data_IF_791657940444
#
_entry.id   IF_791657940444
#
_cell.length_a   1.000
_cell.length_b   1.000
_cell.length_c   1.000
_cell.angle_alpha   90.00
_cell.angle_beta   90.00
_cell.angle_gamma   90.00
#
_symmetry.space_group_name_H-M   'P 1'
#
loop_
_entity.id
_entity.type
_entity.pdbx_description
1 polymer ?
#
# COMPACT_ATOMS: atom_id res chain seq x y z
N UNK A 1 -13.41 1.50 -19.91
CA UNK A 1 -12.27 1.01 -19.03
C UNK A 1 -10.94 1.88 -19.83
N UNK A 2 -10.97 1.83 -21.46
CA UNK A 2 -9.64 2.57 -21.82
C UNK A 2 -9.85 3.84 -21.72
N UNK A 3 -11.25 4.63 -22.46
CA UNK A 3 -10.89 5.90 -22.30
C UNK A 3 -11.12 6.88 -20.77
N UNK A 4 -10.99 6.39 -19.88
CA UNK A 4 -10.62 6.68 -18.46
C UNK A 4 -9.37 6.76 -18.62
N UNK A 5 -8.76 5.53 -18.73
CA UNK A 5 -6.83 5.17 -18.32
C UNK A 5 -6.87 6.71 -19.35
N UNK A 6 -6.75 6.49 -20.72
CA UNK A 6 -6.29 7.81 -21.52
C UNK A 6 -6.38 8.83 -21.33
N UNK A 7 -7.71 9.24 -20.81
CA UNK A 7 -8.04 10.64 -20.38
C UNK A 7 -7.20 10.82 -18.96
N UNK A 8 -7.43 9.97 -17.72
CA UNK A 8 -6.04 9.99 -16.76
C UNK A 8 -4.80 10.17 -16.64
N UNK A 9 -3.90 9.39 -18.14
CA UNK A 9 -2.42 9.35 -18.23
C UNK A 9 -2.67 11.18 -19.24
N UNK A 10 -3.12 11.63 -19.79
CA UNK A 10 -3.57 12.57 -20.63
C UNK A 10 -3.61 13.47 -18.88
N UNK A 11 -4.67 13.41 -18.00
CA UNK A 11 -4.40 14.87 -16.87
C UNK A 11 -2.87 14.55 -15.86
N UNK A 12 -2.20 13.09 -16.42
CA UNK A 12 -1.37 13.31 -15.15
C UNK A 12 -0.13 13.78 -15.81
N UNK A 13 0.22 13.91 -17.52
CA UNK A 13 1.55 14.57 -18.03
C UNK A 13 1.11 15.82 -18.32
N UNK A 14 -0.13 16.32 -18.42
CA UNK A 14 -0.57 17.91 -18.57
C UNK A 14 -0.15 18.50 -17.25
N UNK A 15 -0.36 17.68 -16.01
CA UNK A 15 0.24 18.42 -14.66
C UNK A 15 1.56 17.89 -14.19
N UNK A 16 1.95 18.71 -13.23
CA UNK A 16 3.17 18.68 -12.38
C UNK A 16 3.33 17.62 -12.47
N UNK A 17 2.27 16.58 -11.59
CA UNK A 17 2.12 15.61 -10.28
C UNK A 17 3.35 14.50 -11.25
N UNK A 18 2.97 13.92 -12.25
CA UNK A 18 3.81 12.71 -12.94
C UNK A 18 4.98 13.15 -12.46
N UNK A 19 5.23 14.43 -13.18
CA UNK A 19 6.96 14.59 -13.07
C UNK A 19 7.74 15.17 -12.20
N UNK A 20 6.89 15.59 -10.57
CA UNK A 20 7.23 15.61 -9.46
C UNK A 20 7.49 13.96 -9.09
N UNK A 21 6.85 12.94 -9.14
CA UNK A 21 6.57 12.02 -8.28
C UNK A 21 7.61 11.18 -8.93
N UNK A 22 7.82 11.08 -10.33
CA UNK A 22 8.96 10.68 -11.09
C UNK A 22 10.44 11.01 -10.65
N UNK A 23 10.81 12.42 -10.73
CA UNK A 23 11.83 12.94 -9.91
C UNK A 23 12.19 12.43 -8.48
N UNK A 24 11.13 12.46 -8.01
CA UNK A 24 11.25 12.46 -6.57
C UNK A 24 11.80 10.75 -5.87
N UNK A 25 11.40 9.70 -7.06
CA UNK A 25 11.54 8.18 -6.84
C UNK A 25 12.95 8.65 -7.22
N UNK A 26 13.01 8.91 -8.44
CA UNK A 26 14.74 8.73 -9.39
C UNK A 26 15.65 9.11 -8.72
N UNK A 27 15.25 10.48 -8.30
CA UNK A 27 16.15 11.56 -6.62
C UNK A 27 16.90 10.30 -5.77
N UNK A 28 15.67 9.89 -5.16
CA UNK A 28 15.94 8.70 -3.88
C UNK A 28 16.83 7.51 -4.12
N UNK A 29 16.78 6.78 -5.55
CA UNK A 29 16.63 5.83 -6.23
C UNK A 29 18.61 5.99 -6.61
N UNK A 30 18.59 7.39 -7.16
CA UNK A 30 19.89 8.14 -7.42
C UNK A 30 20.52 8.50 -5.89
N UNK A 31 20.43 8.78 -5.38
CA UNK A 31 21.01 9.50 -3.46
C UNK A 31 21.63 7.65 -3.09
N UNK A 32 20.66 6.52 -3.04
CA UNK A 32 21.31 5.31 -2.59
C UNK A 32 21.68 4.43 -3.17
N UNK A 33 21.56 4.78 -4.93
CA UNK A 33 22.72 4.19 -5.80
C UNK A 33 24.39 5.29 -5.31
N UNK A 34 24.53 5.89 -5.17
CA UNK A 34 25.55 6.55 -4.82
C UNK A 34 26.14 6.45 -3.36
N UNK A 35 25.44 6.28 -2.42
CA UNK A 35 25.35 6.28 -1.15
C UNK A 35 26.08 4.21 -0.92
N UNK A 36 25.22 3.33 -1.27
CA UNK A 36 25.78 1.82 -1.76
C UNK A 36 26.96 1.38 -2.46
N UNK A 37 26.43 1.82 -3.98
CA UNK A 37 27.49 1.08 -4.92
C UNK A 37 28.36 1.84 -5.28
N UNK A 38 28.72 3.51 -5.37
CA UNK A 38 29.77 4.14 -5.86
C UNK A 38 30.57 4.41 -4.48
N UNK A 39 30.11 4.36 -3.12
CA UNK A 39 30.45 5.19 -2.03
C UNK A 39 31.20 4.05 -0.98
N UNK A 40 30.20 3.30 -0.91
CA UNK A 40 30.59 2.21 0.08
C UNK A 40 30.92 0.53 -0.87
N UNK A 41 30.75 1.14 -2.19
CA UNK A 41 31.33 -0.49 -3.31
C UNK A 41 30.80 -1.59 -3.03
N UNK A 42 29.16 -1.38 -2.84
CA UNK A 42 28.31 -2.50 -2.69
C UNK A 42 27.95 -2.96 -3.79
N UNK A 43 28.00 -4.10 -4.55
CA UNK A 43 27.60 -4.47 -5.39
C UNK A 43 25.79 -5.14 -5.76
N UNK A 44 25.68 -5.15 -4.48
CA UNK A 44 24.33 -5.42 -4.85
C UNK A 44 22.99 -4.31 -5.16
N UNK A 45 22.58 -4.16 -5.91
CA UNK A 45 21.73 -3.05 -6.14
C UNK A 45 20.44 -2.77 -5.34
N UNK A 46 19.96 -4.26 -4.83
CA UNK A 46 18.61 -4.89 -3.93
C UNK A 46 18.99 -3.74 -3.09
N UNK A 47 20.15 -3.47 -2.15
CA UNK A 47 20.28 -2.19 -1.12
C UNK A 47 19.62 -0.84 -1.33
N UNK A 48 19.83 -0.57 -2.40
CA UNK A 48 19.20 0.51 -3.17
C UNK A 48 17.71 1.03 -2.93
N UNK A 49 16.86 -0.34 -3.60
CA UNK A 49 15.59 -0.51 -3.21
C UNK A 49 15.26 -0.43 -2.02
N UNK A 50 15.63 -0.96 -1.35
CA UNK A 50 15.60 -1.29 0.19
C UNK A 50 15.63 0.15 0.46
N UNK A 51 16.79 0.97 0.95
CA UNK A 51 16.36 2.45 0.57
C UNK A 51 15.39 3.54 0.20
N UNK A 52 15.37 3.24 -1.49
CA UNK A 52 14.64 3.71 -2.03
C UNK A 52 13.20 3.64 -1.73
N UNK A 53 12.75 1.74 -0.58
CA UNK A 53 11.04 1.70 -0.22
C UNK A 53 10.33 3.28 0.32
N UNK A 54 10.89 3.73 1.30
CA UNK A 54 11.22 4.70 2.14
C UNK A 54 10.10 5.32 1.69
N UNK A 55 10.67 5.98 0.36
CA UNK A 55 10.20 7.02 -0.04
C UNK A 55 8.74 6.96 -0.72
N UNK A 56 8.60 5.51 -0.49
CA UNK A 56 7.24 5.83 -0.88
C UNK A 56 6.18 5.81 0.32
N UNK A 57 6.17 6.05 1.27
CA UNK A 57 5.61 6.53 2.18
C UNK A 57 5.18 8.07 2.50
N UNK A 58 5.73 9.03 1.34
CA UNK A 58 5.58 10.36 1.41
C UNK A 58 4.94 10.23 0.02
N UNK A 59 5.54 9.58 -1.25
CA UNK A 59 5.19 9.96 -2.70
C UNK A 59 4.18 9.19 -3.39
N UNK A 60 3.67 8.31 -2.68
CA UNK A 60 2.71 7.35 -2.90
C UNK A 60 1.48 7.98 -2.89
N UNK A 61 1.40 8.16 -1.30
CA UNK A 61 -0.02 9.31 -1.01
C UNK A 61 0.16 10.37 -1.34
N UNK A 62 1.04 11.10 -1.87
CA UNK A 62 0.62 12.48 -2.91
C UNK A 62 0.42 12.18 -4.25
N UNK A 63 0.99 11.38 -5.10
CA UNK A 63 0.62 10.70 -6.41
C UNK A 63 -0.97 10.24 -6.15
N UNK A 64 -1.54 9.29 -5.39
CA UNK A 64 -3.04 9.38 -4.98
C UNK A 64 -3.93 9.80 -4.43
N UNK A 65 -3.56 10.72 -3.40
CA UNK A 65 -4.43 11.68 -2.69
C UNK A 65 -5.67 12.35 -3.60
N UNK A 66 -4.92 12.99 -5.14
CA UNK A 66 -6.21 13.46 -5.94
C UNK A 66 -7.02 12.55 -6.50
N UNK A 67 -6.82 11.36 -7.29
CA UNK A 67 -7.16 10.69 -7.80
C UNK A 67 -8.93 10.21 -8.37
N UNK A 68 -9.18 10.53 -6.98
CA UNK A 68 -11.25 10.30 -6.56
C UNK A 68 -11.36 11.78 -5.64
N UNK A 69 -10.08 12.01 -4.77
CA UNK A 69 -11.15 13.46 -3.84
C UNK A 69 -11.47 14.33 -4.27
N UNK A 70 -10.42 14.55 -5.87
CA UNK A 70 -10.33 16.08 -6.31
C UNK A 70 -11.90 15.82 -6.91
N UNK A 71 -11.75 14.60 -7.83
CA UNK A 71 -13.70 14.91 -8.34
C UNK A 71 -14.66 15.27 -7.34
N UNK A 72 -14.62 14.42 -6.14
CA UNK A 72 -15.31 14.47 -5.15
C UNK A 72 -15.73 15.97 -5.07
N UNK A 73 -14.61 16.75 -4.30
CA UNK A 73 -13.86 17.76 -4.49
C UNK A 73 -15.30 18.92 -5.05
N UNK A 74 -14.86 18.37 -6.72
CA UNK A 74 -14.89 19.64 -7.60
C UNK A 74 -16.90 19.23 -8.00
N UNK A 75 -17.43 18.09 -7.51
CA UNK A 75 -18.65 17.30 -7.77
C UNK A 75 -18.65 16.81 -9.48
N UNK A 76 -17.30 16.40 -10.20
CA UNK A 76 -16.96 15.78 -11.09
C UNK A 76 -17.57 14.56 -11.49
N UNK A 77 -17.54 13.82 -10.53
CA UNK A 77 -17.84 12.52 -9.99
C UNK A 77 -19.29 12.26 -10.57
N UNK A 78 -20.52 13.16 -10.72
CA UNK A 78 -21.72 13.25 -10.63
C UNK A 78 -21.68 12.82 -12.68
N UNK A 79 -20.60 13.91 -13.52
CA UNK A 79 -20.84 13.82 -14.68
C UNK A 79 -20.25 12.42 -14.94
N UNK A 80 -19.44 11.37 -14.08
CA UNK A 80 -18.50 9.97 -14.56
C UNK A 80 -20.08 9.47 -14.79
N UNK A 81 -21.39 9.34 -13.24
CA UNK A 81 -22.68 8.53 -13.07
C UNK A 81 -23.21 8.40 -14.04
N UNK A 82 -23.34 9.87 -14.94
CA UNK A 82 -23.99 9.63 -16.11
C UNK A 82 -23.99 9.33 -17.36
N UNK A 83 -22.37 8.74 -17.12
CA UNK A 83 -21.51 7.85 -18.50
C UNK A 83 -22.24 6.66 -18.52
N UNK A 84 -22.58 5.40 -19.53
CA UNK A 84 -22.56 4.16 -19.00
C UNK A 84 -21.28 3.62 -19.39
N UNK A 85 -20.50 3.54 -17.96
CA UNK A 85 -19.73 3.17 -17.53
C UNK A 85 -19.50 2.68 -16.09
N UNK A 86 -19.42 1.60 -15.99
CA UNK A 86 -19.42 0.92 -14.43
C UNK A 86 -18.17 1.76 -13.56
N UNK A 87 -18.30 1.52 -12.24
CA UNK A 87 -17.42 1.87 -11.18
C UNK A 87 -16.73 1.23 -11.26
N UNK A 88 -16.02 -0.12 -11.45
CA UNK A 88 -15.44 -0.98 -11.39
C UNK A 88 -14.48 -0.24 -12.69
N UNK A 89 -14.89 0.02 -13.94
CA UNK A 89 -13.72 0.16 -15.28
C UNK A 89 -13.46 1.93 -14.59
N UNK A 90 -14.18 2.56 -14.23
CA UNK A 90 -13.53 3.58 -13.28
C UNK A 90 -12.57 3.46 -12.67
N UNK A 91 -12.87 3.40 -11.39
CA UNK A 91 -11.20 2.49 -10.40
C UNK A 91 -10.35 1.60 -11.04
N UNK A 92 -10.55 0.79 -11.79
CA UNK A 92 -9.02 0.15 -12.71
C UNK A 92 -8.45 1.12 -13.74
N UNK A 93 -9.73 1.96 -14.43
CA UNK A 93 -8.84 2.90 -15.15
C UNK A 93 -7.99 3.96 -14.73
N UNK A 94 -8.12 4.10 -13.70
CA UNK A 94 -7.43 5.34 -12.68
C UNK A 94 -6.29 5.40 -12.07
N UNK A 95 -6.02 3.47 -11.39
CA UNK A 95 -5.41 2.57 -11.49
C UNK A 95 -4.09 2.22 -11.84
N UNK A 96 -4.81 1.52 -12.78
CA UNK A 96 -3.96 1.57 -14.32
C UNK A 96 -3.27 2.62 -14.81
N UNK A 97 -3.67 3.89 -14.86
CA UNK A 97 -3.15 4.91 -14.99
C UNK A 97 -2.01 5.20 -14.13
N UNK A 98 -2.10 5.29 -12.57
CA UNK A 98 -1.39 5.17 -11.88
C UNK A 98 0.19 4.88 -11.94
N UNK A 99 -0.29 3.11 -12.28
CA UNK A 99 0.83 1.99 -12.82
C UNK A 99 1.45 3.01 -13.74
N UNK A 100 0.92 2.94 -15.05
CA UNK A 100 1.64 3.45 -16.02
C UNK A 100 2.75 4.89 -15.71
N UNK A 101 2.08 5.84 -14.52
CA UNK A 101 3.21 6.70 -14.15
C UNK A 101 4.29 6.17 -13.49
N UNK A 102 3.84 5.01 -12.32
CA UNK A 102 4.82 5.07 -11.66
C UNK A 102 5.91 3.73 -12.76
N UNK A 103 5.16 2.86 -13.57
CA UNK A 103 6.65 2.19 -14.35
C UNK A 103 7.45 3.27 -15.13
N UNK A 104 7.18 4.35 -15.96
CA UNK A 104 8.35 5.17 -16.34
C UNK A 104 9.52 5.30 -15.50
N UNK A 105 9.45 5.56 -14.10
CA UNK A 105 10.70 6.09 -13.56
C UNK A 105 11.47 4.70 -13.51
N UNK A 106 10.69 3.81 -13.14
CA UNK A 106 10.89 2.19 -13.03
C UNK A 106 11.72 1.59 -13.81
N UNK A 107 11.43 1.84 -15.17
CA UNK A 107 12.48 1.71 -16.54
C UNK A 107 13.74 2.37 -16.45
N UNK A 108 13.60 3.30 -16.07
CA UNK A 108 15.46 4.38 -15.91
C UNK A 108 15.39 3.27 -14.62
N UNK A 109 15.16 3.22 -13.56
CA UNK A 109 15.80 2.55 -12.43
C UNK A 109 16.53 1.05 -13.01
N UNK A 110 15.79 0.64 -13.75
CA UNK A 110 15.75 -0.85 -14.28
C UNK A 110 17.30 -0.60 -15.17
N UNK A 111 17.68 0.53 -15.33
CA UNK A 111 18.90 0.75 -16.48
C UNK A 111 20.08 -0.02 -15.09
N UNK A 112 20.52 0.26 -14.08
CA UNK A 112 21.00 1.10 -12.88
C UNK A 112 21.83 -0.38 -13.23
N UNK A 113 21.26 -1.38 -12.74
CA UNK A 113 22.43 -3.02 -12.55
C UNK A 113 22.51 -3.44 -13.74
N UNK A 114 22.54 -2.98 -15.02
CA UNK A 114 23.39 -3.36 -16.04
C UNK A 114 24.36 -2.11 -16.40
N UNK A 115 24.52 -1.06 -16.10
CA UNK A 115 25.08 0.17 -16.05
C UNK A 115 26.53 -0.55 -15.07
N UNK A 116 25.87 -1.16 -13.54
CA UNK A 116 26.97 -1.14 -12.49
C UNK A 116 27.93 -2.98 -12.93
N UNK A 117 26.89 -3.78 -13.74
CA UNK A 117 27.28 -4.54 -13.86
C UNK A 117 28.61 -4.81 -15.06
N UNK A 118 28.87 -3.52 -15.78
CA UNK A 118 30.04 -2.85 -16.20
C UNK A 118 31.32 -2.55 -16.03
N UNK A 119 31.00 -2.47 -14.00
CA UNK A 119 32.01 -1.83 -13.36
C UNK A 119 32.62 -3.09 -12.52
N UNK A 120 31.60 -3.64 -11.91
CA UNK A 120 32.09 -4.85 -10.99
C UNK A 120 30.47 -6.03 -11.28
N UNK A 121 30.84 -7.53 -9.92
CA UNK A 121 30.11 -8.19 -9.97
C UNK A 121 28.56 -7.83 -9.29
N UNK A 122 27.84 -7.71 -10.54
CA UNK A 122 26.52 -7.82 -9.80
C UNK A 122 25.26 -8.76 -10.16
N UNK A 123 24.78 -9.33 -9.21
CA UNK A 123 23.83 -10.51 -9.26
C UNK A 123 22.55 -9.84 -9.93
N UNK A 124 22.45 -9.75 -11.86
CA UNK A 124 21.97 -9.46 -12.35
C UNK A 124 20.06 -10.19 -12.06
N UNK A 125 20.06 -11.61 -11.58
CA UNK A 125 18.62 -12.07 -11.63
C UNK A 125 18.19 -11.30 -10.24
N UNK A 126 19.44 -11.31 -9.37
CA UNK A 126 18.90 -11.09 -7.85
C UNK A 126 18.28 -9.50 -8.28
N UNK A 127 18.75 -8.78 -8.70
CA UNK A 127 18.34 -7.11 -8.64
C UNK A 127 17.40 -7.11 -9.95
N UNK A 128 16.88 -7.55 -10.55
CA UNK A 128 15.93 -7.49 -11.70
C UNK A 128 14.46 -7.76 -10.75
N UNK A 129 14.58 -9.41 -9.67
CA UNK A 129 13.47 -9.77 -8.99
C UNK A 129 13.55 -9.06 -7.71
N UNK A 130 14.58 -8.14 -7.54
CA UNK A 130 14.25 -6.98 -6.47
C UNK A 130 13.29 -5.76 -6.78
N UNK A 131 13.56 -5.39 -8.16
CA UNK A 131 12.92 -4.44 -9.40
C UNK A 131 11.76 -4.70 -8.93
N UNK A 132 11.55 -6.00 -9.59
CA UNK A 132 9.98 -6.63 -10.02
C UNK A 132 8.84 -6.68 -8.85
N UNK A 133 9.68 -6.75 -7.50
CA UNK A 133 9.17 -6.80 -6.40
C UNK A 133 8.66 -5.52 -5.53
N UNK A 134 9.61 -4.71 -6.03
CA UNK A 134 9.93 -3.04 -5.85
C UNK A 134 8.57 -2.52 -6.41
N UNK A 135 8.32 -3.24 -7.80
CA UNK A 135 7.15 -2.36 -8.65
C UNK A 135 5.92 -2.90 -8.12
N UNK A 136 5.55 -4.34 -7.31
CA UNK A 136 4.71 -5.13 -7.29
C UNK A 136 4.43 -4.31 -5.32
N UNK A 137 5.01 -4.31 -4.90
CA UNK A 137 5.29 -3.53 -3.16
C UNK A 137 4.37 -2.08 -3.87
N UNK A 138 4.89 -1.25 -5.13
CA UNK A 138 4.30 0.32 -5.11
C UNK A 138 3.37 -0.29 -5.65
N UNK A 139 2.52 -0.74 -6.61
CA UNK A 139 1.48 -1.25 -7.31
C UNK A 139 0.27 -1.72 -5.54
N UNK A 140 0.66 -1.92 -5.13
CA UNK A 140 -0.31 -2.66 -3.38
C UNK A 140 -0.12 -1.48 -2.79
N UNK A 141 0.71 -0.15 -2.71
CA UNK A 141 0.65 1.02 -2.22
C UNK A 141 -0.12 1.58 -2.75
N UNK A 142 -0.36 2.15 -4.33
CA UNK A 142 -1.25 2.59 -4.66
C UNK A 142 -2.50 2.19 -4.75
N UNK A 143 -2.82 1.03 -4.97
CA UNK A 143 -4.10 0.41 -4.77
C UNK A 143 -4.68 0.86 -3.39
N UNK A 144 -3.83 1.27 -2.23
CA UNK A 144 -4.27 1.98 -0.88
C UNK A 144 -4.29 3.28 -1.05
N UNK A 145 -3.99 3.69 -1.38
CA UNK A 145 -4.12 5.08 -1.58
C UNK A 145 -5.25 5.41 -2.42
N UNK A 146 -5.39 4.71 -3.55
CA UNK A 146 -6.62 4.88 -4.38
C UNK A 146 -8.06 4.72 -3.05
N UNK A 147 -8.03 3.82 -2.51
CA UNK A 147 -8.63 3.64 -1.45
C UNK A 147 -8.71 4.83 -0.49
N UNK A 148 -7.91 5.01 0.18
CA UNK A 148 -7.74 6.31 0.99
C UNK A 148 -8.47 7.78 0.60
N UNK A 149 -7.99 7.56 -1.06
CA UNK A 149 -8.58 8.90 -1.50
C UNK A 149 -9.99 8.63 -1.79
N UNK A 150 -10.83 7.61 -1.92
CA UNK A 150 -12.48 7.41 -2.14
C UNK A 150 -12.80 7.27 -1.04
N UNK A 151 -12.06 7.95 0.22
CA UNK A 151 -12.95 7.87 1.57
C UNK A 151 -13.72 9.36 1.67
N UNK A 152 -12.37 10.45 1.00
CA UNK A 152 -13.14 11.46 1.65
C UNK A 152 -13.05 12.76 0.25
N UNK A 153 -13.33 13.75 0.43
CA UNK A 153 -13.26 15.01 -0.71
C UNK A 153 -12.00 15.83 -0.34
N UNK A 154 -11.17 15.34 0.81
CA UNK A 154 -10.41 16.47 1.04
C UNK A 154 -9.02 15.72 0.58
N UNK A 155 -8.15 16.30 -0.38
CA UNK A 155 -7.21 15.87 -0.66
C UNK A 155 -6.09 15.96 0.25
N UNK A 156 -5.85 16.83 0.85
CA UNK A 156 -4.94 16.79 2.13
C UNK A 156 -5.40 15.99 3.12
N UNK A 157 -6.14 15.58 3.52
CA UNK A 157 -6.46 14.73 4.63
C UNK A 157 -6.61 13.49 3.82
N UNK A 158 -6.91 13.24 2.85
CA UNK A 158 -6.17 11.55 1.94
C UNK A 158 -4.86 11.57 1.89
N UNK A 159 -3.86 12.49 1.72
CA UNK A 159 -2.44 12.62 1.58
C UNK A 159 -2.02 12.12 3.24
N UNK A 160 -2.63 13.00 4.28
CA UNK A 160 -2.23 12.57 5.29
C UNK A 160 -2.69 10.97 6.42
N UNK A 161 -4.04 10.93 5.98
CA UNK A 161 -4.13 9.16 6.26
C UNK A 161 -3.34 8.86 5.41
N UNK A 162 -2.98 8.83 4.14
CA UNK A 162 -2.06 7.95 3.43
C UNK A 162 -0.58 7.71 3.81
N UNK A 163 -0.44 9.08 4.21
CA UNK A 163 1.14 8.97 4.85
C UNK A 163 1.16 8.10 6.24
N UNK A 164 -0.04 8.40 7.36
CA UNK A 164 0.04 7.76 8.81
C UNK A 164 0.51 5.86 8.25
N UNK A 165 -0.68 5.64 7.61
CA UNK A 165 -1.10 4.46 7.25
C UNK A 165 -0.03 3.60 6.28
N UNK A 166 0.87 3.82 5.65
CA UNK A 166 2.26 3.59 4.70
C UNK A 166 3.03 3.81 6.03
N UNK A 167 2.79 4.92 6.77
CA UNK A 167 4.44 4.80 7.63
C UNK A 167 4.23 3.61 9.28
N UNK A 168 2.83 3.33 9.44
CA UNK A 168 2.66 2.40 10.42
C UNK A 168 3.16 1.06 9.25
N UNK A 169 2.50 0.94 8.01
CA UNK A 169 3.25 -0.49 7.71
C UNK A 169 4.20 -0.58 7.46
N UNK A 170 5.54 0.36 6.99
CA UNK A 170 6.62 0.28 6.88
C UNK A 170 7.40 0.07 8.24
N UNK A 171 6.67 0.34 9.20
CA UNK A 171 7.73 0.42 10.73
C UNK A 171 6.76 -0.80 11.67
N UNK A 172 6.13 -1.43 11.19
CA UNK A 172 5.07 -2.12 11.67
C UNK A 172 5.97 -3.48 12.33
N UNK A 173 7.06 -3.85 11.09
CA UNK A 173 7.49 -4.81 11.39
C UNK A 173 8.87 -4.68 13.00
N UNK A 174 9.14 -3.68 12.61
CA UNK A 174 10.49 -3.34 13.80
C UNK A 174 9.55 -2.71 14.86
N UNK A 175 8.62 -2.00 14.99
CA UNK A 175 7.65 -1.47 16.04
C UNK A 175 7.01 -3.16 16.57
N UNK A 176 7.06 -3.85 15.86
CA UNK A 176 7.14 -5.77 16.90
C UNK A 176 7.81 -6.05 17.80
N UNK A 177 8.71 -5.67 17.55
CA UNK A 177 10.17 -6.28 18.43
C UNK A 177 9.77 -5.39 19.29
N UNK A 178 8.82 -4.06 20.14
CA UNK A 178 9.22 -3.46 21.04
C UNK A 178 7.36 -4.11 21.81
N UNK A 179 6.72 -4.66 21.47
CA UNK A 179 5.23 -5.10 21.73
C UNK A 179 5.51 -6.04 22.24
N UNK A 180 4.65 -6.10 23.26
CA UNK A 180 4.80 -7.31 24.39
C UNK A 180 4.31 -8.55 23.57
N UNK A 181 5.37 -9.48 23.78
CA UNK A 181 4.61 -11.03 23.10
C UNK A 181 3.75 -11.76 24.40
N UNK A 182 3.88 -11.69 25.38
CA UNK A 182 3.50 -12.18 26.26
C UNK A 182 1.25 -12.18 25.75
N UNK A 183 0.71 -13.16 26.35
CA UNK A 183 -0.44 -14.04 25.95
C UNK A 183 -1.34 -12.61 26.21
N UNK A 184 -1.69 -11.90 27.95
CA UNK A 184 -2.17 -11.05 27.97
C UNK A 184 -1.95 -9.54 26.88
N UNK A 185 -0.81 -9.47 26.79
CA UNK A 185 -0.57 -8.34 25.89
C UNK A 185 -1.28 -7.88 24.20
N UNK A 186 -1.34 -9.62 23.65
CA UNK A 186 -1.91 -10.06 22.39
C UNK A 186 -3.38 -10.30 22.75
N UNK A 187 -4.10 -10.49 24.44
CA UNK A 187 -5.14 -10.51 24.39
C UNK A 187 -5.80 -8.96 24.34
N UNK A 188 -4.99 -8.34 24.90
CA UNK A 188 -5.41 -6.49 25.23
C UNK A 188 -5.75 -5.79 23.60
N UNK A 189 -4.53 -6.54 22.78
CA UNK A 189 -4.68 -5.92 21.55
C UNK A 189 -5.80 -6.50 20.70
N UNK A 190 -6.26 -7.89 20.85
CA UNK A 190 -7.23 -8.42 20.29
C UNK A 190 -8.61 -7.99 20.62
N UNK A 191 -8.87 -7.45 22.04
CA UNK A 191 -10.01 -6.13 22.00
C UNK A 191 -9.66 -4.99 21.66
N UNK A 192 -9.17 -4.77 21.62
CA UNK A 192 -8.47 -3.15 20.95
C UNK A 192 -9.36 -3.49 19.36
N UNK A 193 -8.59 -4.36 18.48
CA UNK A 193 -9.10 -4.30 17.29
C UNK A 193 -10.32 -4.79 17.05
N UNK A 194 -10.85 -5.74 17.97
CA UNK A 194 -12.78 -5.79 17.86
C UNK A 194 -13.47 -4.80 18.48
N UNK A 195 -13.02 -4.24 19.19
CA UNK A 195 -13.83 -2.73 19.41
C UNK A 195 -13.51 -1.52 18.69
N UNK A 196 -12.22 -1.39 17.72
CA UNK A 196 -11.91 -0.33 16.44
C UNK A 196 -12.74 -0.75 15.26
N UNK A 197 -12.93 -2.22 15.04
CA UNK A 197 -13.91 -2.89 13.51
C UNK A 197 -15.55 -2.91 14.11
N UNK A 198 -15.80 -2.93 15.50
CA UNK A 198 -17.17 -2.50 15.81
C UNK A 198 -17.34 -1.07 15.55
N UNK A 199 -16.74 -0.21 15.96
CA UNK A 199 -16.75 0.96 15.85
C UNK A 199 -16.93 1.59 14.23
N UNK A 200 -16.30 0.87 13.37
CA UNK A 200 -16.19 0.77 12.07
C UNK A 200 -17.53 0.64 11.22
N UNK A 201 -17.84 -0.70 11.97
CA UNK A 201 -19.35 -1.66 11.68
C UNK A 201 -20.23 -1.06 11.96
N UNK A 202 -20.45 0.25 13.25
CA UNK A 202 -21.37 0.77 13.70
C UNK A 202 -21.50 2.00 12.41
N UNK A 203 -20.38 2.64 12.53
CA UNK A 203 -20.24 3.88 11.24
C UNK A 203 -20.94 3.34 9.71
N UNK A 204 -20.40 2.15 9.68
CA UNK A 204 -20.57 1.83 8.21
C UNK A 204 -22.01 1.83 7.81
N UNK A 205 -23.06 0.38 8.45
CA UNK A 205 -23.98 0.16 8.86
C UNK A 205 -25.02 1.38 9.28
N UNK A 206 -24.82 2.04 10.11
CA UNK A 206 -25.53 2.84 11.00
C UNK A 206 -26.33 1.87 11.73
N UNK A 207 -26.32 1.06 12.10
CA UNK A 207 -27.17 -0.29 12.97
C UNK A 207 -26.28 -0.24 14.42
N UNK A 208 -27.09 0.35 15.16
CA UNK A 208 -26.23 -0.32 16.45
C UNK A 208 -26.40 -1.47 17.18
N UNK A 209 -27.10 -2.45 16.95
CA UNK A 209 -27.35 -3.93 17.39
C UNK A 209 -26.55 -4.71 16.13
N UNK A 210 -26.31 -4.25 14.96
CA UNK A 210 -25.33 -5.63 14.07
C UNK A 210 -24.01 -5.17 14.44
N UNK A 211 -23.19 -4.14 15.44
CA UNK A 211 -22.21 -3.41 16.20
C UNK A 211 -21.96 -4.38 17.72
N UNK A 212 -23.23 -4.15 18.55
CA UNK A 212 -23.29 -5.26 19.46
C UNK A 212 -23.10 -6.15 19.45
N UNK A 213 -23.75 -7.45 18.36
CA UNK A 213 -23.63 -8.50 18.06
C UNK A 213 -22.36 -8.86 17.54
N UNK A 214 -21.56 -8.11 17.05
CA UNK A 214 -20.70 -8.29 16.83
C UNK A 214 -19.17 -8.25 17.98
N UNK A 215 -19.59 -7.25 18.79
CA UNK A 215 -18.87 -6.92 20.39
C UNK A 215 -18.52 -8.12 20.59
N UNK A 216 -20.19 -8.90 21.27
CA UNK A 216 -20.18 -10.19 22.01
C UNK A 216 -19.65 -11.15 21.25
N UNK A 217 -20.04 -11.29 19.65
CA UNK A 217 -19.38 -12.49 19.24
C UNK A 217 -18.22 -12.89 19.58
N UNK A 218 -17.58 -11.71 18.88
CA UNK A 218 -15.79 -11.60 18.50
C UNK A 218 -15.27 -11.46 19.81
N UNK A 219 -15.87 -10.66 20.70
CA UNK A 219 -15.48 -10.67 21.76
C UNK A 219 -15.18 -11.84 22.70
N UNK A 220 -16.51 -12.35 22.70
CA UNK A 220 -16.76 -13.92 23.09
C UNK A 220 -15.70 -15.01 22.56
N UNK A 221 -15.59 -14.94 21.15
CA UNK A 221 -14.92 -15.95 20.44
C UNK A 221 -13.37 -15.82 20.91
N UNK A 222 -12.74 -14.67 21.44
CA UNK A 222 -11.39 -14.37 22.13
C UNK A 222 -11.14 -14.76 23.31
N UNK A 223 -12.31 -14.48 24.45
CA UNK A 223 -12.52 -15.08 25.38
C UNK A 223 -12.24 -16.37 25.59
N UNK A 224 -12.93 -17.37 24.69
CA UNK A 224 -13.01 -18.94 24.71
C UNK A 224 -11.97 -19.29 24.09
N UNK A 225 -10.97 -18.50 23.10
CA UNK A 225 -9.99 -19.37 22.38
C UNK A 225 -8.89 -18.27 23.66
N UNK A 226 -8.37 -17.78 24.27
CA UNK A 226 -7.77 -17.30 25.11
C UNK A 226 -7.88 -18.10 27.01
N UNK A 227 -8.62 -18.76 26.76
CA UNK A 227 -9.40 -19.65 28.14
C UNK A 227 -9.06 -21.19 27.63
N UNK A 228 -9.02 -21.45 25.91
CA UNK A 228 -8.67 -23.01 25.86
C UNK A 228 -7.04 -23.05 25.98
N UNK A 229 -6.64 -21.75 24.79
CA UNK A 229 -5.06 -22.09 25.03
C UNK A 229 -4.47 -20.69 25.18
N UNK A 230 -3.64 -20.31 26.17
CA UNK A 230 -3.42 -19.24 26.55
C UNK A 230 -1.86 -18.85 26.07
N UNK A 231 -0.93 -19.92 25.39
CA UNK A 231 0.02 -19.73 24.85
C UNK A 231 -0.14 -19.59 23.89
N UNK A 232 -1.29 -19.69 23.01
CA UNK A 232 -1.63 -20.01 21.33
C UNK A 232 -1.06 -18.09 20.97
N UNK A 233 -1.65 -16.98 22.26
CA UNK A 233 -1.79 -16.20 21.87
C UNK A 233 -0.23 -15.19 22.37
N UNK A 234 0.52 -16.32 23.09
CA UNK A 234 2.03 -15.99 22.78
C UNK A 234 2.85 -15.25 21.44
N UNK A 235 3.40 -14.25 21.42
CA UNK A 235 3.94 -13.81 20.21
C UNK A 235 2.52 -13.41 19.40
N UNK A 236 1.51 -13.67 18.88
CA UNK A 236 0.82 -13.67 17.87
C UNK A 236 0.67 -11.89 17.61
N UNK A 237 0.66 -10.54 18.57
CA UNK A 237 0.56 -9.64 17.88
C UNK A 237 1.62 -9.31 17.20
N UNK A 238 3.36 -9.49 17.51
CA UNK A 238 4.38 -8.91 16.60
C UNK A 238 4.20 -10.18 15.50
N UNK A 239 4.07 -11.45 15.91
CA UNK A 239 3.30 -12.09 14.41
C UNK A 239 2.57 -11.65 13.22
N UNK A 240 1.70 -11.20 13.69
CA UNK A 240 0.75 -10.75 12.75
C UNK A 240 1.29 -9.29 12.16
N UNK A 241 1.86 -8.51 13.20
CA UNK A 241 2.38 -6.96 12.50
C UNK A 241 3.43 -7.23 11.78
N UNK A 242 4.57 -8.13 11.96
CA UNK A 242 5.33 -9.02 10.47
C UNK A 242 4.53 -9.13 9.82
N UNK A 243 3.61 -10.48 9.63
CA UNK A 243 2.67 -10.91 8.28
C UNK A 243 2.26 -9.71 7.69
N UNK A 244 1.47 -8.67 8.51
CA UNK A 244 0.85 -7.51 7.53
C UNK A 244 1.65 -6.62 6.97
N UNK A 245 2.87 -6.49 7.63
CA UNK A 245 3.48 -5.66 6.58
C UNK A 245 4.37 -5.86 5.42
N UNK A 246 3.93 -5.08 4.49
CA UNK A 246 4.36 -5.28 3.07
C UNK A 246 5.41 -5.16 2.60
N UNK A 247 6.09 -4.32 3.90
CA UNK A 247 7.91 -3.49 3.54
C UNK A 247 8.53 -5.11 4.14
N UNK A 248 8.01 -5.69 5.30
CA UNK A 248 9.39 -6.73 5.47
C UNK A 248 8.48 -8.13 4.56
N UNK A 249 7.84 -8.52 3.81
CA UNK A 249 7.78 -9.08 2.77
C UNK A 249 8.60 -8.84 1.42
N UNK A 250 8.99 -7.44 0.86
CA UNK A 250 9.56 -7.05 0.42
C UNK A 250 10.95 -7.27 0.66
N UNK A 251 11.60 -6.91 1.99
CA UNK A 251 12.89 -7.41 2.40
C UNK A 251 13.11 -9.20 1.89
N UNK A 252 12.54 -9.74 1.73
CA UNK A 252 12.55 -10.91 1.37
C UNK A 252 13.40 -11.17 0.32
N UNK A 253 12.94 -10.18 -0.97
CA UNK A 253 13.64 -9.93 -2.05
C UNK A 253 14.56 -9.24 -2.33
N UNK A 254 15.08 -8.24 -1.52
CA UNK A 254 16.13 -7.58 -1.06
C UNK A 254 17.31 -8.71 -0.56
N UNK A 255 16.97 -9.58 0.30
CA UNK A 255 17.64 -10.99 0.87
C UNK A 255 18.13 -11.79 -0.45
N UNK A 256 17.54 -11.46 -1.92
CA UNK A 256 18.29 -12.55 -3.06
C UNK A 256 16.73 -13.62 -2.97
N UNK A 257 15.75 -13.81 -1.99
CA UNK A 257 15.20 -14.53 -2.11
C UNK A 257 13.80 -14.38 -3.29
N UNK A 258 13.34 -15.18 -4.05
CA UNK A 258 12.55 -14.98 -5.07
C UNK A 258 10.78 -15.59 -4.08
N UNK A 259 10.17 -14.80 -3.32
CA UNK A 259 9.04 -15.65 -2.71
C UNK A 259 7.63 -15.35 -3.49
N UNK A 260 7.17 -16.21 -4.02
CA UNK A 260 6.04 -16.18 -4.65
C UNK A 260 5.01 -16.04 -4.46
N UNK A 261 4.74 -16.93 -2.53
CA UNK A 261 4.15 -16.06 -1.42
C UNK A 261 4.04 -14.76 -1.16
N UNK A 262 4.74 -13.86 -1.48
CA UNK A 262 4.82 -12.30 -1.18
C UNK A 262 4.02 -11.87 -2.46
N UNK A 263 4.22 -12.43 -3.48
CA UNK A 263 3.89 -11.27 -4.82
C UNK A 263 1.95 -11.75 -4.63
N UNK A 264 2.05 -13.10 -4.29
CA UNK A 264 0.71 -13.76 -4.50
C UNK A 264 -0.49 -12.31 -3.17
N UNK A 265 0.30 -12.00 -2.08
CA UNK A 265 0.01 -11.30 -1.16
C UNK A 265 0.12 -9.63 -1.59
N UNK A 266 0.87 -9.38 -1.95
CA UNK A 266 0.93 -7.98 -2.62
C UNK A 266 -0.67 -7.79 -3.79
N UNK A 267 -0.47 -9.05 -4.38
CA UNK A 267 -1.98 -8.74 -5.27
C UNK A 267 -2.78 -9.19 -5.13
N UNK A 268 -3.46 -9.70 -4.25
CA UNK A 268 -4.36 -10.28 -3.13
C UNK A 268 -4.76 -8.39 -2.29
N UNK A 269 -3.82 -8.04 -1.85
CA UNK A 269 -3.83 -6.63 -0.68
C UNK A 269 -4.05 -5.38 -1.98
N UNK A 270 -3.77 -5.59 -3.23
CA UNK A 270 -3.97 -4.62 -4.37
C UNK A 270 -5.61 -5.05 -4.74
N UNK A 271 -6.00 -6.39 -4.96
CA UNK A 271 -7.28 -6.01 -5.20
C UNK A 271 -8.46 -6.07 -4.29
N UNK A 272 -8.22 -6.63 -2.87
CA UNK A 272 -8.78 -5.75 -1.68
C UNK A 272 -9.30 -4.34 -1.60
N UNK A 273 -7.99 -3.78 -1.57
CA UNK A 273 -8.34 -2.05 -1.59
C UNK A 273 -9.19 -1.43 -3.04
N UNK A 274 -8.60 -2.09 -4.12
CA UNK A 274 -9.71 -1.68 -5.40
C UNK A 274 -11.33 -1.96 -4.82
N UNK A 275 -11.68 -3.52 -4.84
CA UNK A 275 -12.68 -3.57 -4.44
C UNK A 275 -13.49 -2.72 -3.22
N UNK A 276 -12.54 -2.38 -1.91
CA UNK A 276 -13.05 -1.38 -1.62
C UNK A 276 -13.40 -0.23 -2.10
N UNK A 277 -12.62 0.13 -2.96
CA UNK A 277 -12.87 1.63 -3.42
C UNK A 277 -13.99 1.36 -4.27
N UNK A 278 -14.15 0.49 -5.12
CA UNK A 278 -15.87 0.29 -5.87
C UNK A 278 -16.56 0.47 -5.13
N UNK A 279 -16.54 -0.26 -4.06
CA UNK A 279 -17.62 -0.30 -3.09
C UNK A 279 -17.96 0.89 -2.32
N UNK A 280 -16.79 2.19 -2.30
CA UNK A 280 -16.96 3.18 -1.34
C UNK A 280 -17.83 4.02 -2.24
N UNK A 281 -17.05 3.92 -3.96
CA UNK A 281 -17.89 4.86 -4.82
C UNK A 281 -19.43 4.73 -5.12
N UNK A 282 -19.46 3.34 -5.10
CA UNK A 282 -21.07 2.69 -5.12
C UNK A 282 -21.94 2.99 -4.66
N UNK A 283 -21.76 2.96 -3.26
CA UNK A 283 -22.47 3.50 -1.69
C UNK A 283 -22.81 4.97 -1.95
N UNK A 284 -21.70 5.76 -2.45
CA UNK A 284 -22.10 7.43 -2.76
C UNK A 284 -23.01 7.06 -4.39
N UNK A 285 -23.14 6.83 -4.86
CA UNK A 285 -23.98 7.05 -6.40
C UNK A 285 -25.16 6.45 -6.21
N UNK A 286 -25.59 5.72 -4.72
CA UNK A 286 -26.84 5.06 -4.86
C UNK A 286 -27.29 6.19 -3.50
N UNK A 287 -26.70 6.72 -3.07
CA UNK A 287 -26.58 7.78 -1.67
C UNK A 287 -27.05 9.47 -2.30
#
# INVERSE_FOLDING_TARGET
MTAVLKHELRNYFHTLTAYVFGAFLLAFIGLGATLYNLQAAVSNFEFVLSFGSLVFVVIVPILTMRVIAEEKKQRTDQLLYSLPITTTEVVLGKYLALLVVYLIPLAVVSVYPLIFARYGDVYLLTSYGSIFAFFVLGAALIALGVFISSLTDNQGFAAGIGIAVILLNYYSASLSEYVSSTPAGALIAAFALVIVLGVVIRHLTKNEHLAYGFYFLAGGAVIILYLADPEAFSGLLPSVMKTLSLFERFYVFVNGVFDLTAIVYFVTFAAFFLFLSVQSLEKRRYN
#
